data_IF_807406678337
#
_entry.id   IF_807406678337
#
_cell.length_a   1.000
_cell.length_b   1.000
_cell.length_c   1.000
_cell.angle_alpha   90.00
_cell.angle_beta   90.00
_cell.angle_gamma   90.00
#
_symmetry.space_group_name_H-M   'P 1'
#
loop_
_entity.id
_entity.type
_entity.pdbx_description
1 polymer ?
#
# COMPACT_ATOMS: atom_id res chain seq x y z
N UNK A 1 -9.42 -34.88 6.57
CA UNK A 1 -8.57 -33.63 5.70
C UNK A 1 -8.92 -32.62 6.04
N UNK A 2 -7.42 -32.19 6.44
CA UNK A 2 -7.35 -30.39 6.74
C UNK A 2 -7.39 -29.50 5.81
N UNK A 3 -8.35 -28.21 5.23
CA UNK A 3 -8.29 -27.39 3.80
C UNK A 3 -6.97 -26.16 5.47
N UNK A 4 -6.14 -25.86 4.26
CA UNK A 4 -5.01 -24.82 4.01
C UNK A 4 -5.40 -23.85 3.31
N UNK A 5 -5.71 -22.50 4.60
CA UNK A 5 -6.00 -21.22 3.63
C UNK A 5 -4.30 -20.56 3.45
N UNK A 6 -4.48 -20.22 2.34
CA UNK A 6 -3.53 -18.91 2.15
C UNK A 6 -3.71 -18.39 1.12
N UNK A 7 -3.06 -16.86 2.23
CA UNK A 7 -3.29 -15.90 1.86
C UNK A 7 -2.56 -14.99 1.24
N UNK A 8 -2.77 -14.81 -0.66
CA UNK A 8 -2.22 -14.52 -1.46
C UNK A 8 -2.03 -12.64 -1.59
N UNK A 9 -3.07 -12.09 -1.02
CA UNK A 9 -3.27 -10.95 -1.39
C UNK A 9 -1.57 -10.07 -1.22
N UNK A 10 -0.73 -9.86 -0.85
CA UNK A 10 0.99 -9.73 -0.63
C UNK A 10 1.44 -9.75 -2.46
N UNK A 11 0.83 -10.57 -3.08
CA UNK A 11 1.43 -10.97 -4.15
C UNK A 11 0.65 -10.73 -5.54
N UNK A 12 -0.02 -9.76 -5.96
CA UNK A 12 -0.86 -9.31 -6.21
C UNK A 12 -1.20 -7.60 -6.04
N UNK A 13 -0.84 -7.45 -5.04
CA UNK A 13 -1.43 -6.13 -3.90
C UNK A 13 0.09 -5.12 -3.92
N UNK A 14 0.35 -4.13 -4.12
CA UNK A 14 1.70 -3.11 -4.43
C UNK A 14 1.20 -1.84 -3.39
N UNK A 15 1.88 -1.22 -3.04
CA UNK A 15 1.82 0.31 -2.71
C UNK A 15 1.68 1.16 -3.94
N UNK A 16 0.58 1.96 -3.00
CA UNK A 16 -0.04 3.63 -4.00
C UNK A 16 1.03 4.26 -4.04
N UNK A 17 1.89 4.68 -4.86
CA UNK A 17 2.64 5.85 -4.49
C UNK A 17 1.94 7.34 -5.85
N UNK A 18 1.90 8.22 -4.50
CA UNK A 18 1.52 9.42 -5.03
C UNK A 18 2.24 10.35 -5.58
N UNK A 19 2.21 11.47 -6.63
CA UNK A 19 3.32 12.55 -6.78
C UNK A 19 2.50 13.66 -6.63
N UNK A 20 3.17 14.79 -6.69
CA UNK A 20 2.70 16.45 -5.80
C UNK A 20 1.96 16.92 -7.36
N UNK A 21 1.58 16.31 -8.32
CA UNK A 21 0.81 16.51 -9.55
C UNK A 21 -0.63 16.15 -9.59
N UNK A 22 -0.88 15.16 -8.56
CA UNK A 22 -1.75 14.35 -8.08
C UNK A 22 -2.98 14.97 -7.60
N UNK A 23 -4.45 15.26 -8.27
CA UNK A 23 -5.37 15.85 -7.75
C UNK A 23 -6.65 14.64 -6.82
N UNK A 24 -6.10 14.89 -5.45
CA UNK A 24 -6.46 13.22 -4.81
C UNK A 24 -8.08 14.53 -3.81
N UNK A 25 -9.05 14.00 -3.57
CA UNK A 25 -10.43 13.98 -2.52
C UNK A 25 -9.17 14.01 -1.11
N UNK A 26 -9.74 14.42 0.00
CA UNK A 26 -9.32 14.35 1.38
C UNK A 26 -9.49 12.68 1.56
N UNK A 27 -10.62 12.30 1.09
CA UNK A 27 -11.00 11.41 1.79
C UNK A 27 -10.09 10.30 0.49
N UNK A 28 -10.19 10.43 -0.63
CA UNK A 28 -9.36 9.24 -1.17
C UNK A 28 -7.63 8.83 -0.86
N UNK A 29 -6.98 10.65 -0.45
CA UNK A 29 -6.30 10.31 0.06
C UNK A 29 -6.04 9.76 1.65
N UNK A 30 -6.45 10.15 2.57
CA UNK A 30 -6.88 8.98 3.49
C UNK A 30 -6.84 7.71 3.49
N UNK A 31 -7.64 7.29 2.37
CA UNK A 31 -8.02 5.77 1.69
C UNK A 31 -6.53 5.22 1.57
N UNK A 32 -6.08 5.74 0.59
CA UNK A 32 -4.60 5.06 -0.05
C UNK A 32 -3.63 5.30 0.92
N UNK A 33 -3.48 6.20 2.16
CA UNK A 33 -2.84 6.06 3.03
C UNK A 33 -3.16 5.21 4.30
N UNK A 34 -4.31 4.62 4.65
CA UNK A 34 -4.53 3.77 4.98
C UNK A 34 -4.12 2.35 4.93
N UNK A 35 -4.37 2.12 3.19
CA UNK A 35 -4.16 0.86 2.35
C UNK A 35 -2.48 0.77 2.18
N UNK A 36 -1.62 1.80 2.09
CA UNK A 36 -0.15 1.47 2.13
C UNK A 36 -0.07 1.23 3.69
N UNK A 37 -0.31 1.85 4.59
CA UNK A 37 0.48 1.46 6.28
C UNK A 37 -0.12 -0.11 6.33
N UNK A 38 -1.58 -0.28 5.93
CA UNK A 38 -1.70 -1.58 6.04
C UNK A 38 -0.65 -3.01 5.75
N UNK A 39 -0.55 -2.26 4.31
CA UNK A 39 0.34 -3.49 3.73
C UNK A 39 1.94 -3.01 3.53
N UNK A 40 2.43 -2.08 4.48
CA UNK A 40 3.30 -1.77 5.46
C UNK A 40 3.29 -2.79 6.41
N UNK A 41 2.72 -2.99 7.47
CA UNK A 41 2.64 -3.97 8.15
C UNK A 41 2.59 -5.49 7.96
N UNK A 42 1.79 -5.56 6.72
CA UNK A 42 1.22 -6.88 6.72
C UNK A 42 2.06 -7.08 5.30
N UNK A 43 2.78 -6.86 4.69
CA UNK A 43 3.41 -7.30 2.95
C UNK A 43 5.05 -7.02 3.12
N UNK A 44 4.82 -5.98 4.41
CA UNK A 44 6.27 -4.95 4.24
C UNK A 44 6.49 -4.45 3.24
N UNK A 45 5.99 -3.27 2.97
CA UNK A 45 5.75 -2.27 1.91
C UNK A 45 6.91 -1.06 2.12
N UNK A 46 7.80 -0.65 1.04
CA UNK A 46 8.19 1.00 2.05
C UNK A 46 7.58 1.53 1.14
N UNK A 47 7.79 3.14 1.75
CA UNK A 47 7.46 3.90 0.92
C UNK A 47 8.82 4.51 0.14
N UNK A 48 7.80 5.41 -1.44
CA UNK A 48 8.92 5.40 -2.47
C UNK A 48 10.18 6.19 -1.88
N UNK A 49 10.99 5.95 -1.78
CA UNK A 49 12.53 6.87 -1.70
C UNK A 49 12.12 8.10 -2.17
N UNK A 50 11.97 8.94 -1.20
CA UNK A 50 12.14 10.53 -1.38
C UNK A 50 14.03 10.52 -1.73
N UNK A 51 14.20 10.76 -2.82
CA UNK A 51 15.36 11.06 -3.75
C UNK A 51 15.34 12.70 -3.55
N UNK A 52 15.63 13.13 -2.04
CA UNK A 52 16.09 13.99 -1.46
C UNK A 52 17.62 13.90 -0.50
N UNK A 53 18.53 13.70 -1.32
CA UNK A 53 19.62 14.58 -1.14
C UNK A 53 19.54 15.75 -0.23
#
# INVERSE_FOLDING_TARGET
>A
MQTKIVDTACDWTRPIYVDKTDVLSNETAATILAHNRAGAKVCGWKPKATSVR
#
